data_IF_138102084743
#
_entry.id   IF_138102084743
#
_cell.length_a   1.000
_cell.length_b   1.000
_cell.length_c   1.000
_cell.angle_alpha   90.00
_cell.angle_beta   90.00
_cell.angle_gamma   90.00
#
_symmetry.space_group_name_H-M   'P 1'
#
loop_
_entity.id
_entity.type
_entity.pdbx_description
1 polymer ?
#
# COMPACT_ATOMS: atom_id res chain seq x y z
N UNK A 1 1.47 2.11 -25.96
CA UNK A 1 0.55 2.19 -24.65
C UNK A 1 1.59 2.16 -23.76
N UNK A 2 0.79 2.67 -22.84
CA UNK A 2 1.82 3.28 -21.47
C UNK A 2 0.65 2.63 -20.14
N UNK A 3 1.63 2.01 -19.29
CA UNK A 3 0.85 0.81 -17.83
C UNK A 3 1.51 2.00 -16.99
N UNK A 4 0.78 2.83 -16.01
CA UNK A 4 0.79 3.37 -15.14
C UNK A 4 0.85 2.52 -14.05
N UNK A 5 1.65 1.48 -13.83
CA UNK A 5 1.62 0.61 -12.71
C UNK A 5 2.23 1.25 -11.42
N UNK A 6 0.95 1.51 -10.55
CA UNK A 6 0.83 2.69 -9.50
C UNK A 6 0.72 1.73 -8.06
N UNK A 7 1.31 1.73 -7.19
CA UNK A 7 1.26 0.58 -6.06
C UNK A 7 1.26 1.57 -4.87
N UNK A 8 -0.16 1.22 -4.23
CA UNK A 8 0.49 2.09 -2.69
C UNK A 8 1.18 0.96 -1.57
N UNK A 9 1.67 1.57 -1.35
CA UNK A 9 2.68 0.53 -0.14
C UNK A 9 2.12 0.72 1.43
N UNK A 10 1.72 0.43 2.25
CA UNK A 10 1.75 1.16 3.66
C UNK A 10 1.91 -0.17 4.80
N UNK A 11 3.32 0.85 5.07
CA UNK A 11 4.12 -0.19 6.15
C UNK A 11 5.11 0.82 7.04
N UNK A 12 4.22 0.26 7.91
CA UNK A 12 5.01 1.28 9.71
C UNK A 12 6.57 1.18 9.61
N UNK A 13 7.02 0.14 9.12
CA UNK A 13 8.83 0.12 9.35
C UNK A 13 9.20 0.43 7.96
N UNK A 14 9.77 2.10 8.64
CA UNK A 14 10.10 3.10 7.53
C UNK A 14 11.34 2.08 6.56
N UNK A 15 11.90 1.29 7.44
CA UNK A 15 13.61 0.82 6.68
C UNK A 15 12.86 -0.66 6.00
N UNK A 16 11.82 -0.98 5.79
CA UNK A 16 11.30 -2.18 5.30
C UNK A 16 10.52 -1.73 4.31
N UNK A 17 10.11 -0.59 4.73
CA UNK A 17 9.15 0.22 3.20
C UNK A 17 9.66 0.51 2.54
N UNK A 18 10.99 1.73 2.95
CA UNK A 18 11.98 2.35 2.01
C UNK A 18 12.58 1.42 1.13
N UNK A 19 13.06 0.37 1.58
CA UNK A 19 13.34 -0.78 0.80
C UNK A 19 12.32 -1.62 -0.20
N UNK A 20 11.68 -1.66 0.18
CA UNK A 20 10.36 -2.52 -0.95
C UNK A 20 10.03 -1.77 -2.16
N UNK A 21 9.93 -0.33 -1.30
CA UNK A 21 9.83 0.56 -2.24
C UNK A 21 10.94 1.13 -3.50
N UNK A 22 12.07 1.52 -2.87
CA UNK A 22 13.08 1.53 -3.59
C UNK A 22 13.26 0.07 -5.14
N UNK A 23 13.02 -1.52 -4.54
CA UNK A 23 13.37 -2.17 -5.73
C UNK A 23 11.83 -2.27 -6.01
N UNK A 24 10.64 -2.02 -5.92
CA UNK A 24 9.87 -1.97 -6.95
C UNK A 24 9.93 -0.60 -8.05
N UNK A 25 10.49 0.70 -8.02
CA UNK A 25 10.75 1.59 -8.17
C UNK A 25 11.89 1.34 -9.59
N UNK A 26 13.10 0.39 -8.92
CA UNK A 26 13.75 -0.10 -9.78
C UNK A 26 13.16 -1.02 -11.19
N UNK A 27 11.88 -1.31 -10.42
CA UNK A 27 11.30 -2.36 -11.69
C UNK A 27 10.29 -1.89 -12.15
N UNK A 28 10.63 -0.89 -12.16
CA UNK A 28 9.85 0.67 -13.11
C UNK A 28 8.31 0.80 -12.78
N UNK A 29 7.74 0.85 -11.19
CA UNK A 29 6.47 1.06 -10.59
C UNK A 29 6.60 2.22 -10.03
N UNK A 30 5.89 3.23 -10.07
CA UNK A 30 5.31 4.18 -9.33
C UNK A 30 5.15 3.85 -8.18
N UNK A 31 5.31 4.09 -7.13
CA UNK A 31 5.24 3.72 -5.76
C UNK A 31 4.72 4.64 -4.73
N UNK A 32 3.61 4.82 -4.30
CA UNK A 32 3.65 6.03 -2.82
C UNK A 32 3.67 4.81 -1.57
N UNK A 33 4.35 5.22 -0.64
CA UNK A 33 4.74 4.51 0.56
C UNK A 33 4.08 5.48 1.79
N UNK A 34 2.82 5.06 2.34
CA UNK A 34 2.46 5.72 3.62
C UNK A 34 2.68 4.54 4.93
N UNK A 35 2.85 5.52 5.84
CA UNK A 35 3.46 4.60 7.06
C UNK A 35 2.82 4.36 8.24
N UNK A 36 1.25 4.62 8.32
CA UNK A 36 0.41 3.96 8.41
C UNK A 36 -0.98 3.83 7.80
N UNK A 37 -2.40 3.30 8.45
CA UNK A 37 -3.28 2.78 7.86
C UNK A 37 -4.12 4.37 7.83
N UNK A 38 -4.06 5.56 8.51
CA UNK A 38 -4.62 6.68 8.33
C UNK A 38 -4.22 7.21 7.34
N UNK A 39 -2.85 7.52 6.82
CA UNK A 39 -2.10 7.53 5.48
C UNK A 39 -2.12 7.06 4.79
N UNK A 40 -2.37 5.74 4.69
CA UNK A 40 -2.64 4.62 3.68
C UNK A 40 -3.96 4.87 3.16
N UNK A 41 -4.95 5.65 4.26
CA UNK A 41 -6.21 6.15 3.21
C UNK A 41 -6.51 7.30 2.50
N UNK A 42 -5.66 8.19 3.35
CA UNK A 42 -5.67 9.77 2.52
C UNK A 42 -4.79 9.58 1.16
N UNK A 43 -3.86 8.87 1.27
CA UNK A 43 -2.77 8.69 -0.21
C UNK A 43 -4.06 7.75 -1.12
N UNK A 44 -4.12 6.82 -0.71
CA UNK A 44 -5.73 5.90 -1.56
C UNK A 44 -6.78 7.21 -2.19
N UNK A 45 -7.44 7.52 -1.10
CA UNK A 45 -8.15 8.72 -1.96
C UNK A 45 -7.94 9.56 -2.80
N UNK A 46 -6.52 9.98 -2.74
CA UNK A 46 -6.33 11.03 -3.50
C UNK A 46 -5.36 10.96 -4.46
N UNK A 47 -5.14 9.55 -4.68
CA UNK A 47 -4.57 8.78 -6.17
C UNK A 47 -5.20 7.72 -6.72
N UNK A 48 -4.81 7.40 -8.15
CA UNK A 48 -5.04 6.12 -8.17
C UNK A 48 -4.47 4.90 -8.40
N UNK A 49 -4.47 3.92 -7.69
CA UNK A 49 -3.50 2.90 -7.46
C UNK A 49 -4.18 1.43 -8.12
N UNK A 50 -3.21 0.88 -8.89
CA UNK A 50 -3.60 -0.15 -9.42
C UNK A 50 -3.18 -1.59 -8.68
N UNK A 51 -2.70 -1.26 -7.38
CA UNK A 51 -2.20 -2.76 -6.21
C UNK A 51 -2.08 -1.78 -5.48
N UNK A 52 -2.42 -2.64 -4.11
CA UNK A 52 -2.25 -2.02 -2.88
C UNK A 52 -1.70 -2.80 -2.26
N UNK A 53 -0.35 -2.97 -1.30
CA UNK A 53 0.52 -4.11 -0.31
C UNK A 53 0.05 -3.29 0.64
N UNK A 54 -0.28 -3.88 1.93
CA UNK A 54 -0.75 -3.51 3.50
C UNK A 54 -0.07 -4.52 4.27
N UNK A 55 0.86 -3.55 5.55
CA UNK A 55 0.76 -4.39 6.58
C UNK A 55 -0.13 -4.65 7.12
N UNK A 56 -0.07 -5.81 7.55
CA UNK A 56 -1.18 -6.41 8.43
C UNK A 56 -1.31 -5.66 9.78
N UNK A 57 0.17 -5.68 11.00
CA UNK A 57 -0.06 -5.65 12.00
C UNK A 57 0.74 -4.02 11.97
N UNK A 58 -0.09 -2.79 12.14
CA UNK A 58 0.33 -1.59 12.05
C UNK A 58 -0.46 -0.64 13.45
N UNK A 59 0.03 0.34 13.97
CA UNK A 59 -0.61 0.87 15.25
C UNK A 59 -2.06 1.89 14.29
N UNK A 60 -2.49 2.08 15.39
CA UNK A 60 -3.94 2.83 15.16
C UNK A 60 -4.79 2.33 13.61
N UNK A 61 -4.00 1.72 12.89
CA UNK A 61 -5.63 1.40 11.80
C UNK A 61 -4.95 0.44 11.10
N UNK A 62 -5.32 -1.34 11.55
CA UNK A 62 -4.60 -2.48 10.91
C UNK A 62 -4.67 -2.62 9.23
N UNK A 63 -4.00 -3.66 8.77
CA UNK A 63 -4.14 -3.80 7.42
C UNK A 63 -5.38 -4.21 7.07
N UNK A 64 -5.71 -4.96 7.77
CA UNK A 64 -7.48 -5.74 7.40
C UNK A 64 -8.53 -4.54 7.30
N UNK A 65 -8.37 -3.51 8.41
CA UNK A 65 -9.43 -2.77 8.58
C UNK A 65 -9.70 -1.51 7.56
N UNK A 66 -8.11 -1.11 6.99
CA UNK A 66 -7.48 -0.45 5.60
C UNK A 66 -8.23 -1.01 4.14
N UNK A 67 -8.02 -2.33 4.53
CA UNK A 67 -8.44 -2.88 2.83
C UNK A 67 -10.14 -3.45 3.16
N UNK A 68 -11.13 -2.90 4.02
CA UNK A 68 -12.41 -3.15 3.80
C UNK A 68 -12.56 -1.25 3.57
N UNK A 69 -12.13 -0.75 4.11
CA UNK A 69 -11.82 0.59 3.44
C UNK A 69 -11.58 1.27 2.25
N UNK A 70 -10.65 0.22 1.96
CA UNK A 70 -10.26 0.13 0.34
C UNK A 70 -11.49 -0.34 -0.84
N UNK A 71 -11.68 -1.40 -0.10
CA UNK A 71 -12.63 -2.30 -0.54
C UNK A 71 -14.05 -1.60 -0.89
N UNK A 72 -14.45 -0.83 -0.32
CA UNK A 72 -15.91 -0.02 -0.19
C UNK A 72 -15.67 1.38 -1.02
N UNK A 73 -14.56 1.39 -1.63
CA UNK A 73 -14.34 2.33 -2.80
C UNK A 73 -14.07 1.61 -3.79
N UNK A 74 -12.99 0.39 -3.88
CA UNK A 74 -13.21 -0.25 -5.12
C UNK A 74 -12.87 -1.88 -4.84
N UNK A 75 -13.85 -2.29 -5.14
CA UNK A 75 -14.23 -3.75 -5.31
C UNK A 75 -12.78 -4.49 -5.80
N UNK A 76 -12.47 -4.01 -6.49
CA UNK A 76 -11.78 -4.91 -7.69
C UNK A 76 -9.97 -4.69 -7.81
N UNK A 77 -9.33 -3.97 -6.64
CA UNK A 77 -8.18 -3.58 -6.77
C UNK A 77 -7.40 -4.59 -6.15
N UNK A 78 -6.61 -5.09 -6.68
CA UNK A 78 -5.57 -6.29 -5.72
C UNK A 78 -5.33 -5.64 -4.56
N UNK A 79 -5.41 -6.44 -3.74
CA UNK A 79 -4.66 -6.27 -2.17
C UNK A 79 -3.55 -7.42 -1.86
N UNK A 80 -2.81 -7.08 -1.52
CA UNK A 80 -1.75 -8.12 -1.17
C UNK A 80 -1.22 -7.81 0.65
N UNK A 81 -1.52 -8.53 1.61
CA UNK A 81 -1.05 -8.03 2.78
C UNK A 81 0.54 -8.90 3.58
N UNK A 82 1.35 -7.68 3.96
CA UNK A 82 2.84 -8.27 4.82
C UNK A 82 2.09 -8.67 5.84
N UNK A 83 3.07 -10.02 6.07
CA UNK A 83 3.15 -10.38 7.61
C UNK A 83 4.18 -10.26 8.14
N UNK A 84 4.65 -9.64 8.96
CA UNK A 84 5.61 -9.12 9.35
C UNK A 84 6.47 -10.17 10.37
N UNK A 85 6.06 -11.47 10.80
CA UNK A 85 6.06 -12.54 11.53
C UNK A 85 6.59 -13.71 10.27
N UNK A 86 7.19 -14.46 10.98
CA UNK A 86 7.52 -15.84 9.96
C UNK A 86 6.95 -16.45 10.90
#
# INVERSE_FOLDING_TARGET
MKFNNKILIVEDDPNFGSMLKDYLTLNDYKVILAKNGIEGFQKFNNNEFDLCILDVMMPYKDGFTLAKEIREKNENIPIFFLTAKA
#
